data_IF_101834821524
#
_entry.id   IF_101834821524
#
_cell.length_a   1.000
_cell.length_b   1.000
_cell.length_c   1.000
_cell.angle_alpha   90.00
_cell.angle_beta   90.00
_cell.angle_gamma   90.00
#
_symmetry.space_group_name_H-M   'P 1'
#
loop_
_entity.id
_entity.type
_entity.pdbx_description
1 polymer ?
#
# COMPACT_ATOMS: atom_id res chain seq x y z
N UNK A 1 47.04 -40.78 -48.39
CA UNK A 1 45.84 -40.78 -48.39
C UNK A 1 45.45 -40.72 -46.92
N UNK A 2 45.21 -39.60 -46.40
CA UNK A 2 44.39 -39.34 -45.21
C UNK A 2 42.82 -39.36 -45.12
N UNK A 3 42.59 -40.76 -44.62
CA UNK A 3 41.10 -40.69 -44.40
C UNK A 3 40.15 -39.74 -43.71
N UNK A 4 39.95 -38.72 -44.13
CA UNK A 4 38.83 -37.73 -43.41
C UNK A 4 38.06 -38.49 -42.37
N UNK A 5 38.04 -39.06 -41.32
CA UNK A 5 36.67 -39.29 -40.73
C UNK A 5 35.38 -38.63 -40.55
N UNK A 6 34.00 -38.80 -40.77
CA UNK A 6 32.62 -38.31 -40.82
C UNK A 6 32.90 -36.81 -39.09
N UNK A 7 32.18 -35.60 -39.71
CA UNK A 7 32.15 -35.00 -38.85
C UNK A 7 30.85 -35.46 -38.09
N UNK A 8 30.91 -36.07 -36.16
CA UNK A 8 29.72 -36.00 -35.43
C UNK A 8 28.54 -35.30 -35.66
N UNK A 9 27.30 -35.68 -35.48
CA UNK A 9 26.44 -35.02 -35.65
C UNK A 9 26.08 -34.62 -34.31
N UNK A 10 26.63 -33.13 -34.32
CA UNK A 10 26.42 -32.62 -32.64
C UNK A 10 25.00 -31.79 -32.60
N UNK A 11 24.77 -32.04 -31.22
CA UNK A 11 23.33 -31.91 -31.38
C UNK A 11 23.27 -30.59 -31.64
N UNK A 12 22.14 -29.74 -31.70
CA UNK A 12 22.02 -28.14 -31.92
C UNK A 12 21.57 -27.94 -30.31
N UNK A 13 22.90 -27.48 -29.58
CA UNK A 13 22.77 -27.11 -27.28
C UNK A 13 21.81 -25.30 -27.63
N UNK A 14 22.10 -25.14 -28.93
CA UNK A 14 20.96 -23.45 -28.43
C UNK A 14 19.33 -23.93 -28.69
N UNK A 15 19.35 -25.03 -29.84
CA UNK A 15 17.84 -25.59 -29.68
C UNK A 15 17.50 -25.86 -28.49
N UNK A 16 18.26 -26.79 -28.20
CA UNK A 16 18.27 -28.02 -26.97
C UNK A 16 18.01 -27.30 -25.84
N UNK A 17 18.52 -26.05 -25.27
CA UNK A 17 18.40 -25.01 -24.27
C UNK A 17 17.27 -24.59 -24.45
N UNK A 18 16.66 -23.84 -25.40
CA UNK A 18 15.66 -23.19 -26.22
C UNK A 18 14.41 -24.25 -25.82
N UNK A 19 14.47 -25.13 -26.15
CA UNK A 19 13.12 -26.20 -25.71
C UNK A 19 13.30 -26.23 -24.22
N UNK A 20 14.07 -26.36 -23.24
CA UNK A 20 14.27 -27.13 -22.06
C UNK A 20 13.69 -25.75 -21.06
N UNK A 21 14.01 -24.16 -21.78
CA UNK A 21 13.46 -22.94 -21.12
C UNK A 21 12.09 -22.90 -21.18
N UNK A 22 11.05 -22.79 -22.52
CA UNK A 22 9.97 -22.93 -22.63
C UNK A 22 9.14 -24.23 -22.35
N UNK A 23 9.76 -25.27 -21.73
CA UNK A 23 9.33 -26.56 -21.37
C UNK A 23 9.12 -26.02 -19.50
N UNK A 24 9.96 -25.35 -19.31
CA UNK A 24 10.17 -24.50 -17.90
C UNK A 24 9.28 -23.74 -17.30
N UNK A 25 9.30 -22.61 -18.60
CA UNK A 25 8.15 -21.56 -18.27
C UNK A 25 6.85 -21.88 -18.46
N UNK A 26 6.58 -23.30 -19.19
CA UNK A 26 5.19 -23.32 -19.69
C UNK A 26 4.38 -24.34 -18.05
N UNK A 27 4.99 -24.55 -17.02
CA UNK A 27 5.26 -25.17 -15.98
C UNK A 27 5.32 -24.31 -15.11
N UNK A 28 5.61 -22.67 -14.76
CA UNK A 28 5.35 -21.82 -13.93
C UNK A 28 3.90 -21.36 -14.10
N UNK A 29 3.36 -21.27 -12.71
CA UNK A 29 2.19 -20.70 -13.12
C UNK A 29 1.65 -20.15 -11.54
N UNK A 30 1.17 -18.91 -11.41
CA UNK A 30 0.72 -18.46 -9.71
C UNK A 30 0.21 -19.09 -9.25
N UNK A 31 -0.24 -20.04 -9.15
CA UNK A 31 -1.21 -21.25 -8.88
C UNK A 31 -0.57 -20.95 -6.61
N UNK A 32 0.31 -21.20 -6.39
CA UNK A 32 1.42 -21.12 -5.08
C UNK A 32 1.69 -20.18 -4.76
N UNK A 33 1.49 -18.98 -5.39
CA UNK A 33 1.06 -17.36 -5.30
C UNK A 33 -0.16 -17.28 -4.38
N UNK A 34 -0.99 -17.63 -5.52
CA UNK A 34 -2.53 -17.60 -5.15
C UNK A 34 -2.78 -18.09 -4.34
N UNK A 35 -2.43 -19.83 -3.51
CA UNK A 35 -2.81 -19.60 -2.50
C UNK A 35 -1.96 -19.33 -1.23
N UNK A 36 -1.14 -18.28 -1.34
CA UNK A 36 -0.24 -17.89 -0.35
C UNK A 36 -1.19 -17.50 0.59
N UNK A 37 -1.69 -17.58 1.82
CA UNK A 37 -2.94 -16.26 2.67
C UNK A 37 -2.06 -14.88 2.74
N UNK A 38 -0.71 -14.94 2.78
CA UNK A 38 0.12 -13.34 3.07
C UNK A 38 0.03 -12.85 1.45
N UNK A 39 -0.24 -13.54 0.51
CA UNK A 39 -0.28 -12.55 -0.71
C UNK A 39 -2.10 -12.26 -1.14
N UNK A 40 -2.87 -13.72 -0.49
CA UNK A 40 -4.15 -13.05 -0.66
C UNK A 40 -4.87 -11.95 0.01
N UNK A 41 -4.35 -11.57 1.23
CA UNK A 41 -4.54 -10.56 2.42
C UNK A 41 -3.84 -9.51 1.52
N UNK A 42 -2.54 -9.24 1.13
CA UNK A 42 -2.19 -8.19 0.60
C UNK A 42 -2.29 -7.69 -1.06
N UNK A 43 -3.13 -8.54 -1.65
CA UNK A 43 -4.00 -8.28 -2.36
C UNK A 43 -5.44 -7.79 -2.44
N UNK A 44 -6.24 -8.68 -0.92
CA UNK A 44 -7.54 -7.40 -0.98
C UNK A 44 -7.20 -6.12 -0.23
N UNK A 45 -6.15 -5.78 0.40
CA UNK A 45 -5.56 -4.34 0.79
C UNK A 45 -5.40 -3.67 -0.23
N UNK A 46 -4.80 -4.10 -1.62
CA UNK A 46 -4.75 -3.20 -2.70
C UNK A 46 -6.50 -2.90 -3.50
N UNK A 47 -7.16 -3.92 -3.16
CA UNK A 47 -8.50 -3.95 -3.64
C UNK A 47 -9.00 -2.38 -3.22
N UNK A 48 -9.15 -2.76 -1.95
CA UNK A 48 -9.89 -1.94 -0.57
C UNK A 48 -8.78 -0.27 -0.87
N UNK A 49 -7.32 0.15 -1.02
CA UNK A 49 -6.85 1.03 -1.74
C UNK A 49 -7.82 1.31 -2.73
N UNK A 50 -7.57 1.08 -3.58
CA UNK A 50 -8.18 0.94 -5.10
C UNK A 50 -9.65 2.40 -5.08
N UNK A 51 -10.56 1.28 -3.89
CA UNK A 51 -11.74 2.31 -3.75
C UNK A 51 -11.14 3.16 -3.05
N UNK A 52 -10.99 3.45 -2.12
CA UNK A 52 -10.62 4.71 -1.59
C UNK A 52 -9.72 5.89 -2.64
N UNK A 53 -9.39 5.28 -3.68
CA UNK A 53 -9.22 6.15 -4.93
C UNK A 53 -9.76 6.36 -6.48
N UNK A 54 -11.15 6.97 -6.16
CA UNK A 54 -12.32 6.97 -6.49
C UNK A 54 -11.66 7.86 -8.17
N UNK A 55 -11.29 7.28 -8.84
CA UNK A 55 -10.68 7.96 -10.36
C UNK A 55 -10.92 7.01 -11.28
N UNK A 56 -11.71 7.07 -11.78
CA UNK A 56 -11.97 5.96 -13.43
C UNK A 56 -10.79 4.84 -13.59
N UNK A 57 -11.41 3.78 -14.01
CA UNK A 57 -10.64 3.22 -15.29
C UNK A 57 -10.35 3.49 -16.40
N UNK A 58 -9.41 4.16 -16.71
CA UNK A 58 -8.80 4.32 -18.10
C UNK A 58 -7.12 3.90 -17.89
N UNK A 59 -7.00 3.11 -17.53
CA UNK A 59 -5.37 2.90 -17.75
C UNK A 59 -5.05 1.91 -19.24
N UNK A 60 -5.50 2.44 -20.03
CA UNK A 60 -5.42 1.96 -21.51
C UNK A 60 -4.99 3.23 -22.74
N UNK A 61 -5.68 4.54 -22.14
CA UNK A 61 -5.13 5.68 -23.04
C UNK A 61 -5.18 6.81 -22.05
N UNK A 62 -3.88 6.60 -21.78
CA UNK A 62 -4.00 8.26 -21.08
C UNK A 62 -1.96 8.17 -22.08
N UNK A 63 -2.34 9.81 -22.76
CA UNK A 63 -1.13 10.16 -23.53
C UNK A 63 -0.09 10.89 -22.73
N UNK A 64 1.10 10.78 -23.22
CA UNK A 64 2.69 11.01 -22.56
C UNK A 64 2.77 12.64 -21.84
N UNK A 65 1.86 13.32 -21.30
CA UNK A 65 1.57 14.68 -21.00
C UNK A 65 0.68 14.39 -19.80
N UNK A 66 0.39 13.34 -18.70
CA UNK A 66 0.37 13.64 -17.52
C UNK A 66 1.20 14.05 -16.24
N UNK A 67 1.55 15.38 -16.10
CA UNK A 67 2.80 15.39 -14.68
C UNK A 67 1.75 14.96 -13.78
N UNK A 68 2.32 13.54 -13.31
CA UNK A 68 2.01 12.85 -11.60
C UNK A 68 2.86 14.36 -10.65
N UNK A 69 2.05 14.84 -10.40
CA UNK A 69 1.91 15.80 -9.15
C UNK A 69 2.26 14.75 -7.66
N UNK A 70 3.15 14.74 -7.33
CA UNK A 70 3.49 14.15 -5.67
C UNK A 70 2.45 14.93 -4.93
N UNK A 71 1.53 14.20 -5.10
CA UNK A 71 0.28 14.69 -3.67
C UNK A 71 0.81 14.69 -2.38
N UNK A 72 1.43 15.82 -1.45
CA UNK A 72 1.76 16.31 -0.42
C UNK A 72 0.92 15.55 0.53
N UNK A 73 1.10 14.47 0.91
CA UNK A 73 0.56 13.79 2.17
C UNK A 73 1.22 14.42 3.29
N UNK A 74 -0.38 15.06 3.99
CA UNK A 74 -0.04 15.89 5.55
C UNK A 74 -0.19 15.01 6.40
N UNK A 75 1.34 14.89 7.10
CA UNK A 75 1.82 14.03 8.29
C UNK A 75 1.71 14.66 9.34
N UNK A 76 1.41 15.85 9.38
CA UNK A 76 1.41 16.80 10.39
C UNK A 76 -0.38 16.04 10.93
N UNK A 77 0.18 15.87 12.81
CA UNK A 77 -1.28 16.30 13.63
C UNK A 77 -1.45 17.00 13.75
N UNK A 78 -2.85 17.30 13.63
CA UNK A 78 -3.81 18.67 13.63
C UNK A 78 -3.61 18.99 15.34
N UNK A 79 -3.67 18.04 16.44
CA UNK A 79 -3.15 18.25 18.00
C UNK A 79 -2.25 18.73 18.07
N UNK A 80 -0.96 18.10 17.59
CA UNK A 80 0.67 18.31 18.04
C UNK A 80 1.22 18.84 17.53
N UNK A 81 0.71 19.52 16.37
CA UNK A 81 0.98 20.23 14.97
C UNK A 81 2.56 19.35 14.66
N UNK A 82 2.82 18.34 14.84
CA UNK A 82 3.81 17.42 14.80
C UNK A 82 3.84 16.10 13.95
N UNK A 83 5.02 15.70 13.17
CA UNK A 83 4.47 14.52 12.32
C UNK A 83 4.50 13.31 13.43
N UNK A 84 3.69 12.61 12.58
CA UNK A 84 2.86 11.28 13.98
C UNK A 84 3.56 10.20 13.79
N UNK A 85 3.90 9.87 14.96
CA UNK A 85 4.59 8.90 15.10
C UNK A 85 3.19 7.08 15.57
N UNK A 86 2.24 7.55 16.27
CA UNK A 86 1.26 6.70 16.52
C UNK A 86 0.09 7.21 15.71
N UNK A 87 0.36 7.54 14.80
CA UNK A 87 -1.26 7.67 13.58
C UNK A 87 -2.50 6.60 13.86
N UNK A 88 -3.44 6.75 14.02
CA UNK A 88 -4.95 6.39 14.27
C UNK A 88 -6.09 7.17 13.20
N UNK A 89 -6.59 7.01 13.10
CA UNK A 89 -7.97 7.11 12.03
C UNK A 89 -9.23 7.04 12.46
N UNK A 90 -9.82 7.87 12.52
CA UNK A 90 -11.18 7.59 13.22
C UNK A 90 -12.08 7.26 12.02
N UNK A 91 -12.65 6.43 12.10
CA UNK A 91 -13.49 5.28 11.14
C UNK A 91 -14.67 6.55 10.51
N UNK A 92 -15.51 7.15 11.13
CA UNK A 92 -16.17 7.98 11.03
C UNK A 92 -16.18 9.30 9.83
N UNK A 93 -15.15 9.71 10.07
CA UNK A 93 -14.78 11.27 9.44
C UNK A 93 -13.73 10.67 8.52
N UNK A 94 -12.83 9.55 8.73
CA UNK A 94 -11.72 9.42 7.76
C UNK A 94 -10.46 10.13 8.33
N UNK A 95 -10.10 11.16 9.24
CA UNK A 95 -9.09 11.90 9.82
C UNK A 95 -8.06 10.89 10.72
N UNK A 96 -6.66 11.61 10.35
CA UNK A 96 -5.83 10.75 11.03
C UNK A 96 -4.96 11.44 12.36
N UNK A 97 -4.76 11.30 13.12
CA UNK A 97 -3.92 12.01 14.72
C UNK A 97 -3.02 11.03 15.44
N UNK A 98 -2.07 11.76 15.99
CA UNK A 98 -1.20 11.00 16.89
C UNK A 98 -2.29 10.34 17.81
N UNK A 99 -1.84 8.91 18.01
CA UNK A 99 -2.49 8.82 18.95
C UNK A 99 -2.67 8.77 20.28
N UNK A 100 -1.57 9.20 21.17
CA UNK A 100 -1.64 9.57 22.93
C UNK A 100 -1.94 10.94 22.61
N UNK A 101 -2.31 12.01 22.02
CA UNK A 101 -2.69 13.45 22.11
C UNK A 101 -4.47 13.36 21.62
N UNK A 102 -4.99 12.47 20.42
CA UNK A 102 -6.24 12.07 20.80
C UNK A 102 -7.03 11.58 21.92
N UNK A 103 -6.11 10.32 22.25
CA UNK A 103 -6.71 9.83 23.72
C UNK A 103 -6.63 10.73 25.11
N UNK A 104 -5.75 11.28 25.03
CA UNK A 104 -5.93 12.74 26.22
C UNK A 104 -6.36 13.69 25.99
N UNK A 105 -6.82 14.42 24.90
CA UNK A 105 -8.01 14.98 24.21
C UNK A 105 -9.24 14.57 24.52
N UNK A 106 -9.68 13.55 24.50
CA UNK A 106 -11.04 12.43 24.66
C UNK A 106 -11.39 12.49 26.19
N UNK A 107 -9.89 11.88 27.18
CA UNK A 107 -10.24 11.39 28.87
C UNK A 107 -9.99 13.53 29.25
N UNK A 108 -9.15 14.68 28.90
CA UNK A 108 -10.12 15.81 29.79
C UNK A 108 -11.22 16.37 29.21
N UNK A 109 -12.08 15.63 28.04
CA UNK A 109 -12.90 16.65 27.75
C UNK A 109 -14.26 15.73 28.16
N UNK A 110 -13.95 13.95 28.84
CA UNK A 110 -15.03 13.56 29.31
C UNK A 110 -15.05 13.81 30.52
N UNK A 111 -13.44 14.44 30.94
CA UNK A 111 -14.06 14.90 32.90
C UNK A 111 -14.87 16.22 32.66
N UNK A 112 -14.42 17.13 31.79
CA UNK A 112 -15.88 18.16 32.08
C UNK A 112 -17.18 17.77 31.21
N UNK A 113 -17.20 16.69 31.09
CA UNK A 113 -18.32 16.26 30.69
C UNK A 113 -19.25 16.88 28.90
N UNK A 114 -17.91 16.91 28.10
CA UNK A 114 -18.19 17.44 27.06
C UNK A 114 -17.80 16.45 25.97
N UNK A 115 -18.40 16.72 25.23
CA UNK A 115 -18.26 15.77 23.75
C UNK A 115 -16.52 16.03 22.53
N UNK A 116 -15.79 15.26 22.44
CA UNK A 116 -14.71 16.04 21.38
C UNK A 116 -15.22 16.31 19.95
N UNK A 117 -14.92 17.07 19.79
CA UNK A 117 -15.04 17.64 18.22
C UNK A 117 -13.91 17.19 17.63
N UNK A 118 -14.07 16.31 16.50
CA UNK A 118 -12.76 16.70 15.36
C UNK A 118 -11.84 17.56 14.86
N UNK A 119 -10.84 17.26 15.47
CA UNK A 119 -9.24 18.36 15.47
C UNK A 119 -9.62 18.89 14.26
N UNK A 120 -9.48 18.14 13.11
CA UNK A 120 -9.42 18.45 11.81
C UNK A 120 -10.44 19.84 11.30
N UNK A 121 -9.65 21.00 11.31
CA UNK A 121 -9.87 22.28 10.83
C UNK A 121 -11.59 22.14 9.76
N UNK A 122 -12.39 22.34 9.80
CA UNK A 122 -13.62 22.28 8.89
C UNK A 122 -14.40 20.98 8.62
N UNK A 123 -14.10 20.48 9.78
CA UNK A 123 -14.74 18.55 9.70
C UNK A 123 -15.97 19.16 10.67
N UNK A 124 -17.19 18.48 10.49
CA UNK A 124 -18.13 18.55 11.03
C UNK A 124 -18.74 17.49 12.06
N UNK A 125 -17.91 16.34 12.02
CA UNK A 125 -17.95 15.58 13.15
C UNK A 125 -17.97 16.16 14.61
N UNK A 126 -18.45 15.68 15.65
CA UNK A 126 -18.64 16.16 16.77
C UNK A 126 -18.35 15.57 17.97
N UNK A 127 -18.63 14.36 18.26
CA UNK A 127 -18.51 13.13 18.86
C UNK A 127 -17.71 12.22 18.42
N UNK A 128 -16.25 12.62 18.58
CA UNK A 128 -15.47 11.65 18.80
C UNK A 128 -14.63 10.54 19.93
N UNK A 129 -14.97 9.42 19.74
CA UNK A 129 -14.89 8.49 20.95
C UNK A 129 -13.64 7.39 20.66
N UNK A 130 -12.92 6.52 21.89
CA UNK A 130 -11.91 6.20 21.31
C UNK A 130 -12.16 4.88 20.83
N UNK A 131 -13.44 4.20 20.55
CA UNK A 131 -14.03 3.06 20.14
C UNK A 131 -13.91 3.36 18.85
N UNK A 132 -13.88 4.53 17.82
CA UNK A 132 -13.70 5.13 16.84
C UNK A 132 -12.04 5.11 16.11
N UNK A 133 -11.25 5.23 16.73
CA UNK A 133 -10.07 5.26 16.38
C UNK A 133 -9.52 3.50 16.32
N UNK A 134 -9.04 4.04 15.08
CA UNK A 134 -8.10 2.76 14.63
C UNK A 134 -6.66 2.67 14.18
N UNK A 135 -6.05 2.09 14.87
CA UNK A 135 -4.37 2.36 14.21
C UNK A 135 -4.40 2.29 12.58
N UNK A 136 -3.69 3.18 11.98
CA UNK A 136 -3.34 3.54 10.55
C UNK A 136 -1.93 3.13 10.60
N UNK A 137 -2.32 1.74 10.06
CA UNK A 137 -1.02 0.56 10.05
C UNK A 137 -0.62 1.24 8.11
N UNK A 138 -1.33 1.71 7.66
CA UNK A 138 -1.04 2.55 5.73
C UNK A 138 -0.51 3.81 5.74
N UNK A 139 -0.89 4.50 7.00
CA UNK A 139 -0.20 6.29 6.98
C UNK A 139 1.11 5.62 7.78
N UNK A 140 1.04 4.72 9.32
CA UNK A 140 2.32 4.72 9.30
C UNK A 140 3.55 4.15 8.57
N UNK A 141 3.24 3.54 7.91
CA UNK A 141 4.52 2.68 6.59
C UNK A 141 5.05 3.68 5.90
N UNK A 142 3.78 4.51 5.77
CA UNK A 142 4.37 6.26 4.77
C UNK A 142 5.02 6.59 5.41
N UNK A 143 5.07 7.40 6.46
CA UNK A 143 6.21 8.21 7.52
C UNK A 143 7.36 7.66 7.61
N UNK A 144 7.34 6.32 8.21
CA UNK A 144 8.73 5.46 8.50
C UNK A 144 9.35 5.29 7.06
N UNK A 145 8.73 5.15 6.11
CA UNK A 145 9.43 5.10 4.71
C UNK A 145 9.94 6.72 4.54
N UNK A 146 9.72 7.72 4.65
CA UNK A 146 10.19 9.10 4.50
C UNK A 146 11.21 9.32 5.55
N UNK A 147 10.94 8.83 6.30
CA UNK A 147 11.90 9.41 7.89
C UNK A 147 13.44 8.31 7.61
N UNK A 148 13.31 7.47 7.14
CA UNK A 148 14.77 6.58 6.17
C UNK A 148 15.41 7.39 5.13
N UNK A 149 14.99 8.56 4.56
CA UNK A 149 15.40 8.81 3.58
C UNK A 149 16.33 10.12 4.07
#
# INVERSE_FOLDING_TARGET
QVKREKPEDLPDLENLAQEKFLEMESKNNDSDLQKNEKYMYFKDQLKEMKKQYHGNDTIEQIDEDIAVTRSQMNFICPITQMTMKRPVRNKVCGHSYEEDAILEMIQTQKQKKKKVRCPKMGCSHVDVKGSDLVPDEALKRVIDSQNKQ
#
